data_IF_696069681192
#
_entry.id   IF_696069681192
#
_cell.length_a   1.000
_cell.length_b   1.000
_cell.length_c   1.000
_cell.angle_alpha   90.00
_cell.angle_beta   90.00
_cell.angle_gamma   90.00
#
_symmetry.space_group_name_H-M   'P 1'
#
loop_
_entity.id
_entity.type
_entity.pdbx_description
1 polymer ?
#
# COMPACT_ATOMS: atom_id res chain seq x y z
N UNK A 1 6.49 -60.61 4.51
CA UNK A 1 7.27 -60.74 4.87
C UNK A 1 8.17 -59.27 5.46
N UNK A 2 8.79 -59.02 6.34
CA UNK A 2 9.42 -57.39 6.70
C UNK A 2 10.39 -57.29 6.23
N UNK A 3 11.04 -56.36 6.51
CA UNK A 3 11.94 -55.56 7.19
C UNK A 3 11.29 -54.26 7.12
N UNK A 4 11.43 -53.72 8.68
CA UNK A 4 11.33 -52.01 9.38
C UNK A 4 13.15 -52.02 9.25
N UNK A 5 13.80 -51.10 9.35
CA UNK A 5 14.99 -50.60 9.68
C UNK A 5 14.72 -49.21 10.61
N UNK A 6 14.55 -49.68 12.17
CA UNK A 6 14.86 -48.50 13.13
C UNK A 6 16.38 -48.69 13.28
N UNK A 7 16.74 -47.52 13.30
CA UNK A 7 18.13 -47.01 13.77
C UNK A 7 17.81 -46.14 15.65
N UNK A 8 18.48 -46.89 16.82
CA UNK A 8 18.52 -46.64 17.94
C UNK A 8 20.14 -46.22 17.73
N UNK A 9 20.33 -44.51 18.04
CA UNK A 9 21.16 -44.06 19.03
C UNK A 9 20.90 -42.91 20.35
N UNK A 10 21.18 -43.81 21.25
CA UNK A 10 21.14 -43.19 22.72
C UNK A 10 22.53 -42.70 23.23
N UNK A 11 22.20 -41.84 24.32
CA UNK A 11 23.08 -41.35 25.56
C UNK A 11 24.50 -40.50 25.47
N UNK A 12 24.57 -39.43 25.95
CA UNK A 12 24.17 -39.05 27.58
C UNK A 12 24.59 -38.21 27.85
N UNK A 13 24.05 -37.13 28.76
CA UNK A 13 24.47 -36.40 29.97
C UNK A 13 25.76 -34.96 29.81
N UNK A 14 25.77 -34.42 30.00
CA UNK A 14 25.32 -34.03 31.26
C UNK A 14 25.54 -32.11 30.99
N UNK A 15 25.13 -30.48 31.44
CA UNK A 15 24.70 -30.79 33.26
C UNK A 15 23.90 -29.45 33.51
N UNK A 16 23.54 -29.80 34.56
CA UNK A 16 22.58 -28.13 35.09
C UNK A 16 23.49 -27.35 35.55
N UNK A 17 23.98 -26.46 35.27
CA UNK A 17 24.14 -24.83 36.14
C UNK A 17 23.26 -24.25 35.96
N UNK A 18 22.26 -24.49 37.60
CA UNK A 18 21.26 -23.49 37.76
C UNK A 18 22.28 -22.36 38.73
N UNK A 19 22.21 -21.33 37.92
CA UNK A 19 22.82 -20.32 38.90
C UNK A 19 21.66 -19.12 38.94
N UNK A 20 20.85 -19.77 40.76
CA UNK A 20 20.74 -18.60 41.40
C UNK A 20 21.29 -17.81 42.00
N UNK A 21 21.20 -16.55 41.41
CA UNK A 21 21.59 -15.02 41.91
C UNK A 21 20.71 -14.28 42.10
N UNK A 22 20.47 -13.70 43.60
CA UNK A 22 19.59 -13.01 44.08
C UNK A 22 20.77 -11.74 44.06
N UNK A 23 20.61 -11.12 43.30
CA UNK A 23 21.28 -9.40 43.07
C UNK A 23 20.19 -8.12 43.25
N UNK A 24 19.51 -8.00 44.49
CA UNK A 24 19.36 -6.54 44.59
C UNK A 24 18.16 -6.00 43.76
N UNK A 25 17.05 -5.61 44.33
CA UNK A 25 16.01 -4.56 43.65
C UNK A 25 16.85 -3.68 43.73
N UNK A 26 16.53 -3.13 42.45
CA UNK A 26 16.67 -2.19 41.47
C UNK A 26 15.58 -2.10 40.48
N UNK A 27 14.47 -1.65 41.59
CA UNK A 27 13.16 -0.83 41.04
C UNK A 27 13.33 -0.18 40.16
N UNK A 28 14.21 -0.28 38.85
CA UNK A 28 14.18 0.94 37.96
C UNK A 28 13.07 1.19 36.89
N UNK A 29 12.47 2.22 36.92
CA UNK A 29 11.23 2.71 36.06
C UNK A 29 11.38 2.34 34.66
N UNK A 30 11.89 0.89 34.37
CA UNK A 30 11.22 0.04 32.94
C UNK A 30 10.19 -0.27 33.08
N UNK A 31 9.02 0.12 33.79
CA UNK A 31 7.90 -0.76 33.53
C UNK A 31 7.20 0.86 33.22
N UNK A 32 7.42 1.65 33.08
CA UNK A 32 6.57 2.87 32.07
C UNK A 32 7.20 3.13 30.44
N UNK A 33 6.10 2.94 29.90
CA UNK A 33 5.94 3.18 28.09
C UNK A 33 6.49 2.02 27.39
N UNK A 34 6.34 0.69 27.47
CA UNK A 34 5.14 -0.25 26.69
C UNK A 34 4.06 1.31 25.63
N UNK A 35 4.40 2.57 25.23
CA UNK A 35 3.47 3.21 24.77
C UNK A 35 3.65 2.50 23.71
N UNK A 36 2.52 1.86 23.36
CA UNK A 36 2.69 1.14 21.75
C UNK A 36 2.63 2.32 20.85
N UNK A 37 4.05 2.53 20.55
CA UNK A 37 4.02 3.31 19.69
C UNK A 37 3.61 2.98 18.55
N UNK A 38 2.84 4.44 17.63
CA UNK A 38 2.70 4.00 16.38
C UNK A 38 3.90 3.14 15.39
N UNK A 39 3.53 2.30 15.15
CA UNK A 39 4.74 1.87 14.29
C UNK A 39 3.75 2.30 12.79
N UNK A 40 4.91 3.73 12.23
CA UNK A 40 4.47 3.48 11.16
C UNK A 40 4.20 2.65 9.63
N UNK A 41 4.44 1.55 10.18
CA UNK A 41 3.99 0.84 9.21
C UNK A 41 2.43 -0.16 9.29
N UNK A 42 2.05 -0.12 10.73
CA UNK A 42 0.75 -0.86 10.88
C UNK A 42 -0.20 0.09 10.41
N UNK A 43 -0.26 1.59 9.86
CA UNK A 43 -1.18 2.30 9.91
C UNK A 43 -0.97 3.13 8.57
N UNK A 44 -0.07 2.52 7.34
CA UNK A 44 -0.37 2.46 6.19
C UNK A 44 -1.31 2.55 5.59
N UNK A 45 -2.38 2.80 4.94
CA UNK A 45 -3.43 3.02 3.83
C UNK A 45 -3.16 2.49 2.74
N UNK A 46 -3.53 1.93 2.15
CA UNK A 46 -3.47 1.88 0.51
C UNK A 46 -3.64 3.70 -0.03
N UNK A 47 -2.94 3.80 -0.88
CA UNK A 47 -3.42 5.31 -1.72
C UNK A 47 -3.83 5.34 -3.00
N UNK A 48 -5.57 5.29 -2.59
CA UNK A 48 -6.49 5.15 -3.96
C UNK A 48 -6.29 5.79 -4.82
N UNK A 49 -6.18 7.13 -4.17
CA UNK A 49 -6.07 8.57 -5.24
C UNK A 49 -4.71 8.17 -6.15
N UNK A 50 -3.59 7.95 -5.87
CA UNK A 50 -2.75 7.29 -7.01
C UNK A 50 -2.91 6.27 -7.80
N UNK A 51 -3.61 5.48 -7.23
CA UNK A 51 -4.36 4.24 -7.92
C UNK A 51 -5.55 4.86 -9.57
N UNK A 52 -6.21 5.98 -8.70
CA UNK A 52 -6.99 6.12 -9.22
C UNK A 52 -6.83 7.19 -10.51
N UNK A 53 -5.27 8.17 -10.20
CA UNK A 53 -4.65 8.89 -11.51
C UNK A 53 -3.13 8.22 -11.20
N UNK A 54 -2.80 7.11 -11.86
CA UNK A 54 -1.17 7.03 -12.55
C UNK A 54 -0.94 8.31 -13.20
N UNK A 55 0.58 8.57 -13.16
CA UNK A 55 1.28 9.15 -13.70
C UNK A 55 1.52 8.36 -14.77
N UNK A 56 1.11 8.59 -15.90
CA UNK A 56 1.74 8.05 -17.20
C UNK A 56 3.02 8.52 -17.69
N UNK A 57 4.28 7.68 -17.95
CA UNK A 57 5.66 8.52 -18.40
C UNK A 57 5.48 8.69 -19.69
N UNK A 58 6.22 10.00 -20.15
CA UNK A 58 6.69 9.69 -21.45
C UNK A 58 7.55 8.77 -22.11
N UNK A 59 6.75 8.25 -23.02
CA UNK A 59 7.55 7.33 -24.04
C UNK A 59 8.40 7.86 -24.72
N UNK A 60 9.82 6.88 -25.56
CA UNK A 60 10.23 7.36 -26.17
C UNK A 60 10.87 6.37 -27.03
N UNK A 61 11.45 6.56 -27.84
CA UNK A 61 12.69 5.90 -28.70
C UNK A 61 13.10 4.36 -27.92
N UNK A 62 13.14 4.81 -26.51
CA UNK A 62 14.37 4.02 -25.95
C UNK A 62 13.66 3.59 -24.65
N UNK A 63 12.96 4.46 -24.29
CA UNK A 63 11.78 3.50 -23.37
C UNK A 63 10.37 3.77 -23.01
N UNK A 64 10.07 2.33 -23.06
CA UNK A 64 8.89 2.21 -22.94
C UNK A 64 7.34 3.27 -21.90
N UNK A 65 6.26 2.77 -22.01
CA UNK A 65 5.15 3.61 -21.15
C UNK A 65 5.21 2.94 -19.90
N UNK A 66 5.39 3.44 -18.57
CA UNK A 66 4.77 3.08 -17.90
C UNK A 66 3.90 3.96 -16.49
N UNK A 67 3.70 2.83 -15.96
CA UNK A 67 2.56 4.32 -15.12
C UNK A 67 3.41 3.98 -13.34
N UNK A 68 3.10 5.68 -13.00
CA UNK A 68 3.57 5.66 -11.43
C UNK A 68 2.71 6.15 -10.35
N UNK A 69 2.41 5.10 -9.40
CA UNK A 69 1.91 6.01 -8.58
C UNK A 69 2.41 6.69 -7.91
N UNK A 70 2.80 8.07 -7.89
CA UNK A 70 3.30 8.99 -6.84
C UNK A 70 3.47 9.05 -5.42
N UNK A 71 4.47 8.04 -4.80
CA UNK A 71 4.63 8.46 -3.52
C UNK A 71 4.83 9.86 -2.79
N UNK A 72 4.82 11.01 -3.36
CA UNK A 72 4.91 12.04 -3.04
C UNK A 72 3.46 12.62 -2.64
N UNK A 73 2.87 12.09 -1.70
CA UNK A 73 1.69 12.47 -1.03
C UNK A 73 2.53 14.00 -0.48
N UNK A 74 2.50 15.03 0.04
CA UNK A 74 2.74 15.49 0.89
C UNK A 74 2.84 15.08 2.19
N UNK A 75 3.80 15.14 3.31
CA UNK A 75 4.39 14.45 3.80
C UNK A 75 2.99 14.47 5.26
N UNK A 76 2.41 15.76 5.11
CA UNK A 76 1.41 16.18 6.13
C UNK A 76 0.15 16.04 6.27
N UNK A 77 -0.23 14.88 5.72
CA UNK A 77 -2.03 14.47 6.13
C UNK A 77 -1.48 12.80 5.54
N UNK A 78 -0.79 11.86 6.21
CA UNK A 78 -1.05 10.28 6.62
C UNK A 78 -1.76 10.29 7.70
N UNK A 79 -2.55 9.02 7.68
CA UNK A 79 -3.39 8.80 8.86
C UNK A 79 -2.63 8.28 10.60
N UNK A 80 -1.55 7.74 10.37
CA UNK A 80 -0.91 7.99 11.02
C UNK A 80 -0.28 9.29 12.07
N UNK A 81 -0.26 10.01 11.08
CA UNK A 81 0.10 11.72 11.47
C UNK A 81 -1.26 12.20 12.54
N UNK A 82 -2.20 12.01 11.85
CA UNK A 82 -3.61 12.35 12.45
C UNK A 82 -3.54 11.69 13.84
N UNK A 83 -3.50 10.26 13.73
CA UNK A 83 -3.69 9.41 14.92
C UNK A 83 -3.10 9.86 16.07
N UNK A 84 -1.65 9.98 15.72
CA UNK A 84 -0.69 10.39 17.10
C UNK A 84 -1.43 11.89 17.32
N UNK A 85 -1.71 12.63 17.14
CA UNK A 85 -2.81 13.87 17.73
C UNK A 85 -3.84 13.34 17.81
N UNK A 86 -4.16 12.57 18.39
CA UNK A 86 -6.02 12.35 18.56
C UNK A 86 -5.61 12.23 20.25
N UNK A 87 -3.89 11.85 20.86
CA UNK A 87 -3.80 11.52 22.08
C UNK A 87 -5.36 10.45 22.65
N UNK A 88 -4.83 9.06 21.24
CA UNK A 88 -5.67 7.69 21.57
C UNK A 88 -5.83 7.10 22.72
N UNK A 89 -6.63 6.38 23.73
CA UNK A 89 -6.59 5.81 24.82
C UNK A 89 -5.79 4.14 24.11
N UNK A 90 -5.48 3.33 24.95
CA UNK A 90 -4.98 2.09 24.38
C UNK A 90 -6.20 1.40 23.66
N UNK A 91 -7.65 1.59 24.46
CA UNK A 91 -8.12 0.53 23.96
C UNK A 91 -8.56 1.27 22.50
N UNK A 92 -8.54 2.77 22.27
CA UNK A 92 -9.29 3.23 21.05
C UNK A 92 -8.01 2.63 20.05
N UNK A 93 -6.49 2.95 20.03
CA UNK A 93 -5.41 2.18 19.50
C UNK A 93 -5.53 1.23 18.73
N UNK A 94 -5.86 0.38 19.84
CA UNK A 94 -6.25 -1.21 19.37
C UNK A 94 -7.07 -1.45 18.79
N UNK A 95 -8.14 -0.44 18.57
CA UNK A 95 -9.40 -0.77 17.86
C UNK A 95 -8.88 -0.07 16.63
N UNK A 96 -8.74 0.70 16.91
CA UNK A 96 -8.01 1.49 15.40
C UNK A 96 -7.09 0.50 14.43
N UNK A 97 -6.10 -0.15 15.05
CA UNK A 97 -5.38 -1.50 14.18
C UNK A 97 -6.46 -2.32 13.85
N UNK A 98 -7.51 -2.85 15.14
CA UNK A 98 -7.69 -3.95 13.96
C UNK A 98 -8.48 -3.44 12.61
N UNK A 99 -9.53 -1.85 12.88
CA UNK A 99 -9.65 -1.61 11.54
C UNK A 99 -9.11 -0.95 10.20
N UNK A 100 -7.94 -0.95 10.75
CA UNK A 100 -6.73 -0.84 9.23
C UNK A 100 -6.39 -2.29 8.44
N UNK A 101 -6.69 -2.79 9.96
CA UNK A 101 -6.67 -4.68 9.36
C UNK A 101 -7.80 -4.75 8.22
N UNK A 102 -9.04 -4.62 8.84
CA UNK A 102 -9.47 -5.03 8.11
C UNK A 102 -9.71 -3.77 6.99
N UNK A 103 -10.09 -2.97 7.11
CA UNK A 103 -9.28 -1.78 5.47
C UNK A 103 -8.71 -2.79 4.47
N UNK A 104 -7.31 -3.23 5.12
CA UNK A 104 -6.48 -3.51 4.29
C UNK A 104 -6.81 -4.61 3.23
N UNK A 105 -7.16 -6.15 4.43
CA UNK A 105 -8.39 -7.11 3.46
C UNK A 105 -9.10 -6.53 3.14
N UNK A 106 -9.87 -5.63 3.31
CA UNK A 106 -10.83 -4.99 2.32
C UNK A 106 -10.72 -4.58 0.83
N UNK A 107 -9.20 -3.72 0.57
CA UNK A 107 -8.95 -3.43 -0.73
C UNK A 107 -7.98 -4.37 -1.23
N UNK A 108 -7.02 -5.57 -0.41
CA UNK A 108 -5.85 -5.89 -0.92
C UNK A 108 -6.23 -6.32 -2.44
N UNK A 109 -7.59 -7.29 -2.41
CA UNK A 109 -7.72 -7.87 -4.07
C UNK A 109 -8.33 -7.10 -5.23
N UNK A 110 -8.79 -5.94 -4.55
CA UNK A 110 -9.22 -4.49 -5.28
C UNK A 110 -8.46 -3.96 -5.77
N UNK A 111 -7.27 -3.79 -5.00
CA UNK A 111 -5.71 -3.22 -5.50
C UNK A 111 -5.10 -4.08 -6.59
N UNK A 112 -5.33 -5.31 -6.24
CA UNK A 112 -4.39 -6.15 -7.63
C UNK A 112 -5.00 -6.00 -8.50
N UNK A 113 -6.36 -5.71 -8.68
CA UNK A 113 -7.23 -5.60 -9.81
C UNK A 113 -7.29 -4.64 -10.93
N UNK A 114 -7.18 -3.78 -10.38
CA UNK A 114 -6.66 -2.46 -10.67
C UNK A 114 -4.93 -2.11 -11.37
N UNK A 115 -4.42 -2.65 -10.38
CA UNK A 115 -2.71 -3.10 -11.26
C UNK A 115 -3.13 -3.76 -12.49
N UNK A 116 -3.39 -5.19 -12.35
CA UNK A 116 -3.93 -5.79 -13.97
C UNK A 116 -4.06 -4.94 -14.86
N UNK A 117 -5.14 -4.21 -14.58
CA UNK A 117 -6.09 -3.15 -15.64
C UNK A 117 -4.62 -2.64 -16.19
N UNK A 118 -4.08 -1.62 -15.34
CA UNK A 118 -3.32 -0.77 -15.83
C UNK A 118 -2.27 -1.65 -16.79
N UNK A 119 -1.56 -2.62 -16.13
CA UNK A 119 -0.61 -3.39 -16.91
C UNK A 119 -1.01 -4.09 -18.27
N UNK A 120 -2.31 -4.65 -18.50
CA UNK A 120 -2.65 -4.76 -19.48
C UNK A 120 -3.39 -3.32 -20.56
N UNK A 121 -3.61 -2.52 -20.28
CA UNK A 121 -3.60 -1.26 -20.83
C UNK A 121 -1.92 -0.71 -21.45
N UNK A 122 -1.19 -0.94 -20.26
CA UNK A 122 0.13 -0.21 -20.85
C UNK A 122 1.09 -1.40 -21.81
N UNK A 123 0.56 -2.64 -21.48
CA UNK A 123 1.09 -3.77 -22.20
C UNK A 123 0.37 -3.58 -24.03
N UNK A 124 -0.97 -3.02 -24.29
CA UNK A 124 -1.63 -2.69 -25.51
C UNK A 124 -0.66 -1.73 -26.10
N UNK A 125 -0.43 -0.67 -25.01
CA UNK A 125 -0.05 1.01 -25.57
C UNK A 125 1.46 0.75 -26.00
N UNK A 126 2.17 -0.46 -25.75
CA UNK A 126 3.73 -0.67 -25.24
C UNK A 126 3.91 -1.32 -27.31
N UNK A 127 3.00 -2.25 -27.02
CA UNK A 127 2.80 -2.86 -29.13
C UNK A 127 2.80 -1.89 -29.73
N UNK A 128 1.43 -1.13 -29.64
CA UNK A 128 1.81 0.08 -30.49
C UNK A 128 2.70 1.16 -30.54
N UNK A 129 3.32 1.47 -29.90
CA UNK A 129 4.41 2.57 -29.85
C UNK A 129 6.01 1.55 -30.35
N UNK A 130 5.88 0.15 -30.18
CA UNK A 130 6.99 -0.71 -31.12
C UNK A 130 6.50 -0.82 -32.72
N UNK A 131 5.24 -0.78 -32.71
CA UNK A 131 5.06 -0.58 -34.38
C UNK A 131 5.63 1.11 -35.03
N UNK A 132 5.38 1.78 -34.28
CA UNK A 132 5.43 3.63 -34.37
C UNK A 132 7.02 3.54 -34.15
N UNK A 133 7.77 3.24 -34.10
CA UNK A 133 9.45 2.95 -33.54
C UNK A 133 10.12 2.07 -34.66
N UNK A 134 9.23 1.39 -35.20
CA UNK A 134 9.71 0.40 -36.49
C UNK A 134 9.52 1.16 -37.96
N UNK A 135 8.42 1.85 -37.77
CA UNK A 135 7.99 2.78 -38.66
C UNK A 135 8.96 4.06 -38.65
N UNK A 136 9.51 4.24 -37.62
CA UNK A 136 10.53 5.55 -37.66
C UNK A 136 11.92 4.90 -38.13
N UNK A 137 11.98 3.77 -37.66
CA UNK A 137 13.62 2.84 -38.18
C UNK A 137 13.70 2.44 -39.20
N UNK A 138 12.45 2.30 -40.42
CA UNK A 138 12.22 1.99 -41.66
C UNK A 138 12.33 3.02 -42.30
N UNK A 139 12.10 4.45 -41.53
CA UNK A 139 12.46 5.15 -42.77
C UNK A 139 11.00 6.22 -42.97
N UNK A 140 10.21 5.28 -42.65
CA UNK A 140 8.71 5.61 -43.23
C UNK A 140 7.81 6.81 -42.38
N UNK A 141 8.17 6.92 -41.43
CA UNK A 141 7.81 8.36 -40.44
C UNK A 141 8.89 9.42 -40.36
N UNK A 142 8.76 10.37 -40.05
CA UNK A 142 10.10 11.57 -39.42
C UNK A 142 10.17 11.21 -37.72
N UNK A 143 10.81 11.99 -37.40
CA UNK A 143 10.78 12.09 -35.68
C UNK A 143 9.67 12.89 -35.16
N UNK A 144 9.35 13.95 -35.80
CA UNK A 144 8.29 14.95 -35.36
C UNK A 144 7.15 14.06 -35.36
N UNK A 145 6.74 13.36 -36.28
CA UNK A 145 5.73 12.52 -36.83
C UNK A 145 5.59 10.95 -35.25
N UNK A 146 6.80 10.46 -34.83
CA UNK A 146 7.01 9.85 -34.12
C UNK A 146 6.60 10.61 -32.52
N UNK A 147 7.24 11.20 -32.61
CA UNK A 147 6.89 12.42 -31.27
C UNK A 147 5.17 12.67 -30.85
N UNK A 148 4.69 13.00 -31.99
CA UNK A 148 2.98 13.68 -32.01
C UNK A 148 2.80 12.13 -32.37
N UNK A 149 2.80 11.13 -32.63
CA UNK A 149 2.34 9.90 -32.26
C UNK A 149 2.46 9.48 -30.90
N UNK A 150 3.33 9.27 -30.52
CA UNK A 150 3.89 8.74 -29.18
C UNK A 150 2.87 10.08 -28.26
N UNK A 151 2.65 11.06 -28.27
CA UNK A 151 1.96 11.69 -27.69
C UNK A 151 0.40 11.68 -27.60
N UNK A 152 -0.41 11.26 -29.11
CA UNK A 152 -1.44 10.63 -29.32
C UNK A 152 -1.38 9.97 -28.27
N UNK A 153 -0.92 8.38 -28.32
CA UNK A 153 -1.38 7.30 -27.78
C UNK A 153 -0.92 7.74 -26.34
N UNK A 154 -0.52 7.94 -25.36
CA UNK A 154 -0.47 8.71 -24.05
C UNK A 154 -1.46 9.24 -23.85
N UNK A 155 -2.20 10.24 -24.45
CA UNK A 155 -3.58 10.57 -24.39
C UNK A 155 -4.41 9.78 -24.38
N UNK A 156 -4.65 9.02 -25.18
CA UNK A 156 -5.38 8.03 -25.49
C UNK A 156 -5.46 6.65 -24.22
N UNK A 157 -4.52 6.56 -23.92
CA UNK A 157 -4.02 5.45 -22.92
C UNK A 157 -4.31 6.09 -21.26
N UNK A 158 -4.14 7.28 -21.04
CA UNK A 158 -5.03 8.41 -20.20
C UNK A 158 -6.29 8.34 -20.12
N UNK A 159 -6.76 8.42 -21.46
CA UNK A 159 -8.39 7.91 -21.38
C UNK A 159 -8.77 6.95 -21.02
N UNK A 160 -8.19 5.77 -21.62
CA UNK A 160 -8.70 4.60 -21.41
C UNK A 160 -8.59 3.91 -19.77
N UNK A 161 -7.45 4.41 -19.44
CA UNK A 161 -7.56 4.16 -17.81
C UNK A 161 -8.15 4.48 -17.18
N UNK A 162 -8.63 5.79 -17.45
CA UNK A 162 -9.60 6.58 -16.73
C UNK A 162 -11.29 6.01 -16.94
N UNK A 163 -11.67 5.63 -18.48
CA UNK A 163 -12.67 4.81 -18.67
C UNK A 163 -12.72 3.21 -18.18
N UNK A 164 -11.89 2.73 -18.11
CA UNK A 164 -11.78 1.26 -17.84
C UNK A 164 -12.83 0.98 -16.67
N UNK A 165 -14.28 0.56 -17.06
CA UNK A 165 -15.33 0.13 -16.55
C UNK A 165 -15.12 -0.53 -15.21
N UNK A 166 -14.43 -1.84 -15.01
CA UNK A 166 -14.22 -2.77 -13.78
C UNK A 166 -12.91 -2.26 -13.45
N UNK A 167 -12.45 -1.22 -13.67
CA UNK A 167 -11.70 -0.57 -12.70
C UNK A 167 -12.42 0.73 -11.92
N UNK A 168 -13.36 1.15 -12.48
CA UNK A 168 -13.94 2.34 -12.05
C UNK A 168 -14.96 1.05 -10.85
N UNK A 169 -15.24 0.04 -10.82
CA UNK A 169 -15.91 -0.78 -9.72
C UNK A 169 -15.28 -1.02 -8.96
N UNK A 170 -13.99 -1.38 -8.95
CA UNK A 170 -12.77 -1.70 -8.03
C UNK A 170 -12.59 -0.55 -7.22
N UNK A 171 -12.63 0.90 -8.00
CA UNK A 171 -11.77 1.76 -7.03
C UNK A 171 -13.06 1.85 -6.06
N UNK A 172 -14.57 2.34 -6.57
CA UNK A 172 -15.48 2.85 -5.74
C UNK A 172 -15.72 1.77 -4.50
N UNK A 173 -15.48 0.31 -5.08
CA UNK A 173 -15.05 -0.87 -3.63
C UNK A 173 -14.07 0.35 -2.67
N UNK A 174 -13.10 0.38 -3.19
CA UNK A 174 -12.08 1.33 -2.34
C UNK A 174 -12.56 2.01 -1.38
N UNK A 175 -12.72 3.14 -2.39
CA UNK A 175 -13.78 4.17 -1.41
C UNK A 175 -14.26 3.70 -0.53
N UNK A 176 -15.51 2.96 -0.86
CA UNK A 176 -16.22 2.29 0.31
C UNK A 176 -15.78 1.79 1.45
N UNK A 177 -14.38 1.02 1.46
CA UNK A 177 -13.64 0.47 2.31
C UNK A 177 -12.79 1.15 2.95
N UNK A 178 -12.73 2.37 2.44
CA UNK A 178 -11.63 3.98 2.94
C UNK A 178 -13.04 4.35 4.10
N UNK A 179 -14.04 4.97 3.66
CA UNK A 179 -15.48 5.54 3.85
C UNK A 179 -15.51 4.73 5.28
N UNK A 180 -15.55 3.19 4.97
CA UNK A 180 -16.11 2.43 6.48
C UNK A 180 -14.49 2.71 7.53
N UNK A 181 -13.72 2.19 6.87
CA UNK A 181 -12.42 2.34 8.04
C UNK A 181 -12.59 4.39 9.15
N UNK A 182 -13.34 5.44 8.15
CA UNK A 182 -12.72 6.22 8.87
C UNK A 182 -14.43 6.92 10.03
N UNK A 183 -15.75 6.05 8.99
CA UNK A 183 -16.70 5.94 9.93
C UNK A 183 -16.46 5.08 11.43
N UNK A 184 -16.10 4.04 11.40
CA UNK A 184 -15.38 3.15 12.78
C UNK A 184 -14.23 3.84 13.38
N UNK A 185 -13.40 4.71 12.61
CA UNK A 185 -12.47 5.70 13.64
C UNK A 185 -13.53 6.48 13.91
N UNK A 186 -14.63 7.30 13.54
CA UNK A 186 -15.37 8.59 14.07
C UNK A 186 -15.96 7.34 15.46
N UNK A 187 -16.69 6.15 15.23
CA UNK A 187 -17.64 5.87 15.90
C UNK A 187 -17.16 5.43 17.44
N UNK A 188 -15.57 6.11 17.62
CA UNK A 188 -14.61 5.34 18.40
C UNK A 188 -14.51 6.74 19.75
N UNK A 189 -14.53 7.70 18.67
CA UNK A 189 -13.87 9.29 19.28
C UNK A 189 -14.59 10.09 20.27
N UNK A 190 -13.85 10.31 21.49
CA UNK A 190 -14.88 11.56 22.20
C UNK A 190 -15.11 12.63 21.19
N UNK A 191 -15.85 13.45 21.82
CA UNK A 191 -16.12 14.68 21.54
C UNK A 191 -15.31 15.58 21.11
N UNK A 192 -13.95 16.16 21.58
CA UNK A 192 -13.00 16.88 21.29
C UNK A 192 -12.09 16.43 20.28
N UNK A 193 -11.79 14.76 20.28
CA UNK A 193 -11.26 14.31 19.35
C UNK A 193 -11.70 13.83 17.94
N UNK A 194 -13.02 13.96 18.06
CA UNK A 194 -13.89 13.96 16.67
C UNK A 194 -13.66 16.06 16.31
N UNK A 195 -14.05 16.47 17.01
CA UNK A 195 -13.54 17.74 16.48
C UNK A 195 -12.46 17.76 15.90
N UNK A 196 -10.96 17.55 16.55
CA UNK A 196 -9.58 17.04 16.06
C UNK A 196 -9.90 16.65 14.56
N UNK A 197 -10.31 15.43 14.26
CA UNK A 197 -10.72 14.57 13.41
C UNK A 197 -11.18 15.11 12.28
N UNK A 198 -11.94 15.61 12.26
CA UNK A 198 -13.10 16.07 11.04
C UNK A 198 -12.26 17.35 10.37
N UNK A 199 -11.66 17.90 11.26
CA UNK A 199 -10.78 19.34 10.71
C UNK A 199 -9.88 18.62 9.94
N UNK A 200 -9.16 18.17 10.34
CA UNK A 200 -8.21 16.79 9.35
C UNK A 200 -8.23 15.84 8.41
N UNK A 201 -9.93 15.30 8.81
CA UNK A 201 -10.40 14.11 7.53
C UNK A 201 -10.37 14.95 6.12
N UNK A 202 -10.46 16.57 5.57
CA UNK A 202 -10.59 17.09 5.10
C UNK A 202 -9.59 17.57 4.26
N UNK A 203 -8.57 16.78 4.74
CA UNK A 203 -7.04 16.25 3.97
C UNK A 203 -6.41 15.66 3.64
N UNK A 204 -7.57 14.35 4.11
CA UNK A 204 -7.02 12.89 3.56
C UNK A 204 -7.69 12.34 2.56
#
# INVERSE_FOLDING_TARGET
MRKIKLSFAAMACAALITLSGCQKDDVGPEMEEAVLAFDDQKFQITDVNGMENPIITDASESTAFSASHTDKQPETHKLTYILKRLNLTERQRAAVQKFVAQHEECVAAHRSRVQQYHEELLKKANAIREEHISAYKAGSISKQELERRLSVLRERLQEEIKKHHDRQVHLQIMHKCRASLFAKIESILGPEQLAKWTHWKKHL
#
